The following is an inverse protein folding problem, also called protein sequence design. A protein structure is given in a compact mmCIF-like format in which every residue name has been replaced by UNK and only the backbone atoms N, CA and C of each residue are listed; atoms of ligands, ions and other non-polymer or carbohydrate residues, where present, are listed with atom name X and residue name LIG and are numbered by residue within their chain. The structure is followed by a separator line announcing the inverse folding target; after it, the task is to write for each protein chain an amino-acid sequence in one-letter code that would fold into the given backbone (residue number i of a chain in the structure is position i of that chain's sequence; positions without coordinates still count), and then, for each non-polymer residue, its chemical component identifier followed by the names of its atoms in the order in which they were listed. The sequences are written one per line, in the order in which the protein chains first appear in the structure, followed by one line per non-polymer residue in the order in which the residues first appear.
data_IF_909945770391
#
_entry.id   IF_909945770391
#
_cell.length_a   1.000
_cell.length_b   1.000
_cell.length_c   1.000
_cell.angle_alpha   90.00
_cell.angle_beta   90.00
_cell.angle_gamma   90.00
#
_symmetry.space_group_name_H-M   'P 1'
#
loop_
_entity.id
_entity.type
_entity.pdbx_description
1 polymer ?
#
# COMPACT_ATOMS: atom_id res chain seq x y z
N UNK A 1 -6.17 -6.14 5.20
CA UNK A 1 -5.22 -6.46 6.20
C UNK A 1 -4.65 -5.13 7.66
N UNK A 2 -4.71 -5.88 8.66
CA UNK A 2 -4.16 -4.93 9.89
C UNK A 2 -2.76 -4.50 9.84
N UNK A 3 -2.39 -3.50 10.74
CA UNK A 3 -1.22 -3.03 10.91
C UNK A 3 -0.20 -3.78 11.22
N UNK A 4 -0.16 -5.24 11.93
CA UNK A 4 0.67 -6.45 12.54
C UNK A 4 0.71 -6.78 11.47
N UNK A 5 -0.38 -7.44 10.73
CA UNK A 5 0.19 -8.25 9.51
C UNK A 5 1.17 -7.11 8.29
N UNK A 6 1.19 -6.55 8.04
CA UNK A 6 2.16 -5.56 7.27
C UNK A 6 3.81 -5.30 8.30
N UNK A 7 3.68 -4.96 9.07
CA UNK A 7 4.42 -5.59 10.16
C UNK A 7 5.55 -6.46 10.16
N UNK A 8 4.81 -7.96 10.27
CA UNK A 8 5.70 -8.77 10.11
C UNK A 8 6.09 -9.28 8.58
N UNK A 9 5.17 -9.05 8.03
CA UNK A 9 5.76 -8.91 6.44
C UNK A 9 7.20 -7.84 6.39
N UNK A 10 7.47 -7.39 6.78
CA UNK A 10 8.25 -5.99 6.84
C UNK A 10 9.33 -6.32 7.66
N UNK A 11 9.10 -6.98 8.57
CA UNK A 11 10.29 -7.39 9.16
C UNK A 11 10.53 -8.93 8.35
N UNK A 12 9.87 -9.27 7.82
CA UNK A 12 10.15 -10.48 7.30
C UNK A 12 11.19 -10.35 6.05
N UNK A 13 10.99 -9.16 5.11
CA UNK A 13 11.57 -9.27 4.40
C UNK A 13 12.90 -8.13 5.02
N UNK A 14 12.82 -7.86 6.08
CA UNK A 14 14.15 -7.12 6.15
C UNK A 14 15.06 -7.79 7.08
N UNK A 15 14.56 -9.51 7.57
CA UNK A 15 15.01 -10.57 8.10
C UNK A 15 15.97 -11.25 6.65
N UNK A 16 15.08 -11.76 5.61
CA UNK A 16 15.76 -12.12 4.55
C UNK A 16 16.94 -11.26 3.54
N UNK A 17 16.95 -9.91 3.93
CA UNK A 17 18.22 -9.10 3.15
C UNK A 17 19.38 -9.02 4.80
N UNK A 18 18.85 -9.48 6.06
CA UNK A 18 20.40 -9.66 7.23
C UNK A 18 19.74 -8.18 7.07
N UNK A 19 18.84 -7.32 7.28
CA UNK A 19 18.90 -5.92 7.55
C UNK A 19 18.29 -5.94 8.68
N UNK A 20 17.31 -6.57 9.29
CA UNK A 20 16.23 -6.85 10.62
C UNK A 20 17.45 -6.05 11.71
N UNK A 21 16.93 -4.89 12.73
CA UNK A 21 17.64 -4.55 13.66
C UNK A 21 16.15 -3.91 14.51
N UNK A 22 16.01 -4.47 15.85
CA UNK A 22 15.03 -4.24 16.54
C UNK A 22 14.80 -2.81 16.63
N UNK A 23 16.24 -1.83 16.29
CA UNK A 23 16.11 -0.21 16.64
C UNK A 23 15.38 0.09 15.22
N UNK A 24 15.15 -1.06 13.97
CA UNK A 24 13.93 -0.29 13.08
C UNK A 24 12.52 -0.23 13.05
N UNK A 25 12.22 -0.73 14.69
CA UNK A 25 11.05 -0.73 15.32
C UNK A 25 9.89 0.03 14.53
N UNK A 26 10.13 1.15 15.20
CA UNK A 26 9.44 2.60 14.52
C UNK A 26 9.46 2.88 13.65
N UNK A 27 10.37 2.62 12.49
CA UNK A 27 10.35 2.57 11.00
C UNK A 27 9.30 1.64 10.20
N UNK A 28 9.34 0.05 10.78
CA UNK A 28 8.41 -0.75 10.42
C UNK A 28 6.84 -0.23 11.01
N UNK A 29 7.00 0.08 12.52
CA UNK A 29 5.63 0.57 12.43
C UNK A 29 4.76 2.00 11.61
N UNK A 30 6.10 2.54 11.26
CA UNK A 30 5.35 3.79 10.36
C UNK A 30 5.10 3.22 9.24
N UNK A 31 6.15 2.77 8.14
CA UNK A 31 5.77 1.81 7.01
C UNK A 31 4.37 1.03 7.31
N UNK A 32 3.88 0.40 7.96
CA UNK A 32 2.85 -0.45 8.10
C UNK A 32 1.81 0.48 8.15
N UNK A 33 1.60 1.31 8.97
CA UNK A 33 0.71 2.32 8.93
C UNK A 33 0.34 3.01 7.60
N UNK A 34 1.50 3.55 6.87
CA UNK A 34 1.04 3.72 5.57
C UNK A 34 0.82 3.11 4.47
N UNK A 35 0.86 1.68 4.93
CA UNK A 35 0.57 0.34 3.45
C UNK A 35 -0.93 0.47 4.08
N UNK A 36 -0.97 0.10 5.45
CA UNK A 36 -2.94 0.00 5.88
C UNK A 36 -3.38 1.62 4.93
N UNK A 37 -2.98 2.36 5.69
CA UNK A 37 -3.82 3.98 4.86
C UNK A 37 -4.03 3.89 3.33
N UNK A 38 -2.80 3.32 2.54
CA UNK A 38 -3.17 2.87 1.26
C UNK A 38 -4.11 2.13 0.62
N UNK A 39 -4.13 1.29 1.39
CA UNK A 39 -5.12 -0.04 1.53
C UNK A 39 -6.92 0.80 1.81
N UNK A 40 -6.91 1.27 2.98
CA UNK A 40 -8.03 2.50 3.05
C UNK A 40 -8.23 2.86 2.26
N UNK A 41 -7.55 3.71 1.34
CA UNK A 41 -7.97 4.69 0.73
C UNK A 41 -7.84 4.34 -0.83
N UNK A 42 -7.77 3.01 -1.37
CA UNK A 42 -7.97 2.31 -2.08
C UNK A 42 -9.48 1.58 -2.59
N UNK A 43 -9.71 1.59 -1.63
CA UNK A 43 -11.02 0.86 -1.03
C UNK A 43 -12.32 1.88 -1.01
N UNK A 44 -11.69 2.82 -0.88
CA UNK A 44 -12.85 4.19 -0.48
C UNK A 44 -12.57 4.74 -2.30
N UNK A 45 -11.42 4.49 -2.84
CA UNK A 45 -11.50 5.18 -3.83
C UNK A 45 -12.54 4.53 -5.21
N UNK A 46 -12.48 3.03 -4.78
CA UNK A 46 -13.42 2.07 -5.43
C UNK A 46 -15.04 2.31 -5.09
N UNK A 47 -15.09 3.28 -4.65
CA UNK A 47 -16.57 3.69 -3.97
C UNK A 47 -17.20 4.29 -4.41
N UNK A 48 -16.24 5.63 -4.49
CA UNK A 48 -15.62 6.56 -5.28
C UNK A 48 -16.48 6.92 -6.77
N UNK A 49 -15.96 5.90 -7.11
CA UNK A 49 -15.72 5.82 -9.18
C UNK A 49 -16.76 5.37 -9.37
N UNK A 50 -18.20 5.52 -7.84
CA UNK A 50 -19.58 5.19 -9.15
C UNK A 50 -20.09 6.49 -8.47
N UNK A 51 -19.67 7.09 -7.56
CA UNK A 51 -20.42 8.41 -7.03
C UNK A 51 -19.71 9.46 -7.43
N UNK A 52 -18.60 9.89 -8.04
CA UNK A 52 -18.27 11.03 -8.76
C UNK A 52 -18.84 12.16 -9.41
N UNK A 53 -19.60 11.75 -10.13
CA UNK A 53 -20.43 11.92 -10.91
C UNK A 53 -21.36 13.07 -9.91
N UNK A 54 -21.31 14.46 -10.29
CA UNK A 54 -21.92 15.66 -9.83
C UNK A 54 -22.88 16.08 -10.64
N UNK A 55 -23.94 16.62 -9.85
CA UNK A 55 -25.06 16.99 -10.54
C UNK A 55 -24.99 18.32 -11.31
N UNK A 56 -23.51 18.85 -11.14
CA UNK A 56 -23.14 20.00 -11.83
C UNK A 56 -22.26 19.90 -12.38
N UNK A 57 -21.75 18.41 -12.93
CA UNK A 57 -20.84 18.42 -14.06
C UNK A 57 -19.26 18.60 -13.21
N UNK A 58 -19.04 19.13 -12.04
CA UNK A 58 -17.72 19.37 -11.86
C UNK A 58 -17.46 18.63 -10.97
N UNK A 59 -16.00 17.90 -11.48
CA UNK A 59 -15.20 16.70 -10.57
C UNK A 59 -14.47 17.56 -9.24
N UNK A 60 -14.92 17.00 -8.22
CA UNK A 60 -14.54 17.36 -6.83
C UNK A 60 -13.31 16.83 -6.23
N UNK A 61 -12.01 16.88 -5.69
CA UNK A 61 -10.88 16.49 -5.88
C UNK A 61 -11.48 15.99 -4.29
N UNK A 62 -11.61 14.62 -3.99
CA UNK A 62 -12.20 14.02 -2.86
C UNK A 62 -10.77 13.76 -1.86
N UNK A 63 -11.12 14.20 -0.23
CA UNK A 63 -9.71 14.89 0.04
C UNK A 63 -9.01 13.06 0.21
N UNK A 64 -9.61 12.19 -0.33
CA UNK A 64 -8.98 10.82 -0.07
C UNK A 64 -7.88 10.48 -0.88
N UNK A 65 -8.05 11.15 -1.92
CA UNK A 65 -6.67 11.89 -2.84
C UNK A 65 -5.36 12.25 -2.38
N UNK A 66 -5.77 13.35 -1.78
CA UNK A 66 -4.46 13.54 -0.82
C UNK A 66 -3.86 12.54 0.40
N UNK A 67 -4.89 12.65 0.83
CA UNK A 67 -4.35 10.76 2.04
C UNK A 67 -3.65 10.02 1.72
N UNK A 68 -4.04 10.09 0.03
CA UNK A 68 -3.29 8.41 -0.55
C UNK A 68 -2.14 9.25 -1.04
N UNK A 69 -1.71 10.23 -1.57
CA UNK A 69 -0.54 10.31 -1.75
C UNK A 69 0.01 10.96 -1.21
N UNK A 70 -0.11 11.40 0.57
CA UNK A 70 1.09 12.07 1.40
C UNK A 70 1.50 10.30 2.00
N UNK A 71 0.37 9.46 2.24
CA UNK A 71 0.74 8.15 2.02
C UNK A 71 1.82 7.24 1.61
N UNK A 72 1.64 7.82 0.36
CA UNK A 72 2.78 7.29 -0.21
C UNK A 72 3.69 7.83 -0.91
N UNK A 73 3.91 8.96 -0.46
CA UNK A 73 5.25 9.83 -0.33
C UNK A 73 6.23 9.25 0.85
N UNK A 74 5.24 9.29 1.75
CA UNK A 74 5.90 8.40 3.41
C UNK A 74 6.11 7.25 3.44
N UNK A 75 5.45 6.58 2.83
CA UNK A 75 5.68 5.47 2.41
C UNK A 75 7.12 4.93 1.68
N UNK A 76 7.28 5.95 0.89
CA UNK A 76 8.79 5.73 0.03
C UNK A 76 9.77 6.37 0.86
N UNK A 77 9.66 7.01 1.74
CA UNK A 77 10.59 8.05 2.91
C UNK A 77 11.04 6.35 3.51
N UNK A 78 9.90 5.70 4.20
CA UNK A 78 10.11 4.78 5.21
C UNK A 78 10.89 3.83 4.49
N UNK A 79 10.08 3.42 3.07
CA UNK A 79 11.14 2.50 2.97
C UNK A 79 12.75 2.57 2.08
N UNK A 80 12.74 4.22 2.42
CA UNK A 80 14.31 4.28 2.40
C UNK A 80 15.02 4.21 3.22
N UNK A 81 14.68 4.44 4.08
CA UNK A 81 15.18 4.81 5.32
C UNK A 81 15.36 3.28 6.09
N UNK A 82 14.57 2.41 5.66
CA UNK A 82 15.16 1.12 6.23
C UNK A 82 15.82 0.20 5.25
N UNK A 83 16.21 1.07 3.85
CA UNK A 83 17.02 0.18 2.63
C UNK A 83 16.32 -0.36 1.75
N UNK A 84 15.24 -0.23 2.04
CA UNK A 84 14.52 -0.74 0.78
C UNK A 84 14.13 -1.01 -0.39
N UNK A 85 14.43 -1.24 -1.05
CA UNK A 85 13.85 -1.21 -2.83
C UNK A 85 12.86 -1.82 -3.36
N UNK A 86 12.40 -1.27 -4.45
CA UNK A 86 11.15 -1.42 -4.71
C UNK A 86 10.80 -2.83 -4.88
N UNK A 87 11.60 -3.81 -5.23
CA UNK A 87 11.47 -5.04 -5.06
C UNK A 87 11.27 -5.75 -4.04
N UNK A 88 11.83 -5.05 -2.88
CA UNK A 88 11.80 -5.30 -1.53
C UNK A 88 9.93 -5.41 -1.53
N UNK A 89 9.81 -3.37 -1.48
CA UNK A 89 8.14 -3.52 -1.16
C UNK A 89 7.00 -4.39 -1.99
N UNK A 90 7.65 -4.19 -3.27
CA UNK A 90 6.53 -5.12 -3.60
C UNK A 90 5.74 -6.17 -2.89
N UNK A 91 7.24 -7.27 -2.54
CA UNK A 91 7.45 -8.35 -1.70
C UNK A 91 6.33 -8.09 -0.74
N UNK A 92 6.52 -7.01 -0.13
CA UNK A 92 5.67 -7.12 1.67
C UNK A 92 4.15 -6.97 1.18
N UNK A 93 4.00 -6.17 0.01
CA UNK A 93 2.41 -5.67 -0.91
C UNK A 93 1.67 -7.22 -1.16
N UNK A 94 2.79 -8.34 -1.89
CA UNK A 94 2.24 -9.03 -2.55
C UNK A 94 1.04 -9.93 -2.20
N UNK A 95 0.77 -10.23 -1.01
CA UNK A 95 -0.46 -10.94 -0.67
C UNK A 95 -1.55 -9.59 -0.71
N UNK A 96 -1.69 -8.57 -0.51
CA UNK A 96 -2.68 -7.36 -0.95
C UNK A 96 -3.30 -7.81 -1.36
N UNK A 97 -4.48 -8.18 -0.66
CA UNK A 97 -5.89 -8.61 -1.25
C UNK A 97 -6.66 -7.63 -2.79
N UNK A 98 -5.81 -6.22 -2.84
CA UNK A 98 -6.07 -5.97 -4.03
C UNK A 98 -4.92 -6.26 -4.96
N UNK A 99 -4.05 -6.61 -4.75
CA UNK A 99 -3.29 -6.87 -5.36
C UNK A 99 -3.38 -8.29 -6.35
N UNK A 100 -4.03 -9.33 -5.31
CA UNK A 100 -4.20 -10.98 -5.90
C UNK A 100 -5.31 -10.76 -6.83
N UNK A 101 -6.49 -9.52 -6.31
CA UNK A 101 -7.20 -9.44 -7.41
C UNK A 101 -7.19 -8.94 -8.40
N UNK A 102 -5.97 -8.23 -8.87
CA UNK A 102 -5.73 -7.55 -10.01
C UNK A 102 -4.89 -8.39 -10.63
N UNK A 103 -4.06 -9.48 -9.98
CA UNK A 103 -3.23 -10.33 -10.78
C UNK A 103 -4.20 -11.40 -11.35
N UNK A 104 -5.24 -11.64 -10.42
CA UNK A 104 -6.43 -12.73 -11.36
C UNK A 104 -6.83 -12.12 -12.01
N UNK A 105 -7.28 -10.81 -12.79
CA UNK A 105 -7.95 -10.57 -13.39
C UNK A 105 -6.93 -10.04 -14.57
N UNK A 106 -6.16 -10.24 -14.78
CA UNK A 106 -4.85 -10.33 -15.84
C UNK A 106 -4.68 -11.33 -16.22
N UNK A 107 -4.70 -12.75 -15.32
CA UNK A 107 -4.17 -13.89 -15.49
C UNK A 107 -5.74 -13.91 -16.27
N UNK A 108 -7.00 -14.10 -15.64
CA UNK A 108 -7.74 -14.61 -16.66
C UNK A 108 -7.90 -14.29 -17.90
N UNK A 109 -7.37 -12.85 -18.20
CA UNK A 109 -7.57 -12.34 -19.68
C UNK A 109 -6.41 -12.94 -20.13
N UNK A 110 -5.68 -13.31 -20.03
CA UNK A 110 -4.79 -14.36 -19.98
C UNK A 110 -4.59 -15.61 -20.60
N UNK A 111 -5.92 -16.11 -19.66
CA UNK A 111 -5.80 -17.71 -19.87
C UNK A 111 -6.64 -18.40 -20.58
N UNK A 112 -6.60 -18.17 -21.92
CA UNK A 112 -7.28 -18.31 -22.81
C UNK A 112 -7.04 -19.85 -23.41
#
# INVERSE_FOLDING_TARGET
MNNTNYQDRIKAVLQEADRYDQSLCFLVESMATCLQVINLCRSEIETLTTTIEREDGTLQVHPVFRTLRDAQANLTKHAKALGLDFAAVSKVMEEDPFKDFMEQMQSGGDGD
#
